data_IF_009578316629
#
_entry.id   IF_009578316629
#
_cell.length_a   1.000
_cell.length_b   1.000
_cell.length_c   1.000
_cell.angle_alpha   90.00
_cell.angle_beta   90.00
_cell.angle_gamma   90.00
#
_symmetry.space_group_name_H-M   'P 1'
#
loop_
_entity.id
_entity.type
_entity.pdbx_description
1 polymer ?
#
# COMPACT_ATOMS: atom_id res chain seq x y z
N UNK A 1 6.87 -19.70 2.39
CA UNK A 1 5.07 -19.67 1.59
C UNK A 1 5.09 -20.63 0.41
N UNK A 2 4.05 -21.29 0.20
CA UNK A 2 4.02 -22.47 -1.26
C UNK A 2 2.57 -21.97 -1.74
N UNK A 3 3.00 -21.84 -3.34
CA UNK A 3 1.92 -21.51 -3.64
C UNK A 3 1.13 -23.41 -4.56
N UNK A 4 0.40 -23.22 -3.90
CA UNK A 4 -0.64 -24.62 -4.59
C UNK A 4 -1.64 -24.38 -5.28
N UNK A 5 -1.62 -25.02 -6.70
CA UNK A 5 -2.48 -24.60 -8.02
C UNK A 5 -3.77 -25.60 -7.53
N UNK A 6 -3.13 -26.81 -7.38
CA UNK A 6 -4.15 -28.25 -7.64
C UNK A 6 -4.58 -28.48 -5.80
N UNK A 7 -6.21 -29.17 -6.07
CA UNK A 7 -6.14 -29.67 -4.73
C UNK A 7 -5.26 -30.72 -4.11
N UNK A 8 -5.01 -31.74 -4.67
CA UNK A 8 -3.66 -32.50 -5.04
C UNK A 8 -2.58 -32.21 -3.98
N UNK A 9 -1.92 -31.40 -4.33
CA UNK A 9 -0.89 -30.36 -4.08
C UNK A 9 -1.07 -30.26 -2.70
N UNK A 10 -2.19 -30.35 -2.02
CA UNK A 10 -2.54 -28.73 -0.60
C UNK A 10 -1.61 -29.95 0.48
N UNK A 11 -1.90 -30.86 0.63
CA UNK A 11 -1.53 -31.82 1.90
C UNK A 11 0.18 -32.06 1.90
N UNK A 12 1.07 -32.18 1.08
CA UNK A 12 2.27 -31.81 0.93
C UNK A 12 2.71 -30.54 1.37
N UNK A 13 2.36 -29.25 0.61
CA UNK A 13 2.56 -28.08 0.77
C UNK A 13 2.37 -28.05 2.10
N UNK A 14 0.92 -28.03 2.66
CA UNK A 14 0.73 -28.25 4.08
C UNK A 14 1.64 -28.50 5.07
N UNK A 15 2.28 -30.09 4.78
CA UNK A 15 3.21 -30.14 6.08
C UNK A 15 4.63 -29.74 5.78
N UNK A 16 5.04 -29.68 4.23
CA UNK A 16 6.29 -28.35 4.47
C UNK A 16 6.19 -27.50 4.85
N UNK A 17 4.83 -26.78 4.79
CA UNK A 17 5.22 -25.63 4.97
C UNK A 17 5.39 -25.36 6.88
N UNK A 18 4.36 -26.56 7.34
CA UNK A 18 4.26 -26.84 9.17
C UNK A 18 5.38 -26.74 9.44
N UNK A 19 6.19 -27.75 8.87
CA UNK A 19 7.67 -28.34 9.25
C UNK A 19 8.65 -27.13 9.18
N UNK A 20 8.81 -26.63 8.35
CA UNK A 20 9.33 -24.93 8.17
C UNK A 20 9.19 -24.35 9.30
N UNK A 21 8.10 -23.96 9.34
CA UNK A 21 7.19 -22.34 10.50
C UNK A 21 7.72 -23.09 11.67
N UNK A 22 7.61 -24.72 12.21
CA UNK A 22 8.33 -25.51 13.31
C UNK A 22 9.74 -24.96 13.73
N UNK A 23 10.34 -25.41 12.51
CA UNK A 23 11.60 -25.49 13.37
C UNK A 23 12.42 -23.92 12.83
N UNK A 24 11.73 -23.19 12.12
CA UNK A 24 11.95 -21.81 11.80
C UNK A 24 12.03 -20.73 13.24
N UNK A 25 10.22 -20.74 13.62
CA UNK A 25 9.21 -19.78 14.76
C UNK A 25 9.27 -20.53 15.98
N UNK A 26 9.32 -21.92 16.08
CA UNK A 26 9.17 -23.02 17.06
C UNK A 26 7.43 -23.11 16.93
N UNK A 27 6.57 -22.70 16.08
CA UNK A 27 5.00 -22.68 15.76
C UNK A 27 4.80 -22.66 14.54
N UNK A 28 3.95 -23.99 14.30
CA UNK A 28 3.50 -24.60 13.26
C UNK A 28 2.50 -24.17 12.62
N UNK A 29 2.00 -22.99 12.66
CA UNK A 29 0.30 -22.42 12.53
C UNK A 29 0.96 -22.08 11.12
N UNK A 30 0.22 -21.92 10.56
CA UNK A 30 0.13 -21.92 8.56
C UNK A 30 -1.90 -21.21 8.55
N UNK A 31 -1.13 -19.80 7.44
CA UNK A 31 -2.20 -19.15 7.46
C UNK A 31 -2.03 -20.01 5.59
N UNK A 32 -3.66 -19.93 5.06
CA UNK A 32 -4.10 -19.97 3.38
C UNK A 32 -4.84 -18.89 3.19
N UNK A 33 -4.09 -18.26 2.03
CA UNK A 33 -4.44 -17.09 1.91
C UNK A 33 -5.24 -17.14 0.02
N UNK A 34 -5.77 -16.41 -0.75
CA UNK A 34 -5.55 -16.66 -2.00
C UNK A 34 -4.84 -16.02 -2.76
N UNK A 35 -4.30 -16.90 -3.72
CA UNK A 35 -3.35 -16.64 -4.75
C UNK A 35 -3.94 -15.85 -5.77
N UNK A 36 -3.22 -14.81 -6.03
CA UNK A 36 -3.69 -13.94 -6.99
C UNK A 36 -2.44 -13.71 -8.00
N UNK A 37 -2.71 -14.42 -9.11
CA UNK A 37 -1.91 -14.76 -10.68
C UNK A 37 -1.64 -12.49 -10.93
N UNK A 38 -0.59 -12.47 -11.69
CA UNK A 38 -0.50 -11.31 -12.30
C UNK A 38 -0.95 -9.98 -11.30
N UNK A 39 -1.04 -10.03 -10.11
CA UNK A 39 -1.12 -8.91 -9.21
C UNK A 39 -0.77 -7.86 -9.70
N UNK A 40 -1.70 -6.90 -9.58
CA UNK A 40 -1.26 -4.92 -9.78
C UNK A 40 -0.90 -4.85 -8.17
N UNK A 41 0.40 -4.50 -7.83
CA UNK A 41 0.22 -3.56 -6.23
C UNK A 41 0.00 -2.20 -6.35
N UNK A 42 -1.25 -1.80 -6.13
CA UNK A 42 -1.55 -0.60 -6.31
C UNK A 42 -2.01 -0.10 -4.11
N UNK A 43 -1.26 1.45 -4.25
CA UNK A 43 -1.68 2.08 -3.02
C UNK A 43 -2.58 2.88 -2.81
N UNK A 44 -2.95 3.56 -2.36
CA UNK A 44 -3.33 5.21 -1.43
C UNK A 44 -3.01 5.70 -0.79
N UNK A 45 -2.34 6.52 -0.74
CA UNK A 45 -1.86 7.68 0.07
C UNK A 45 -3.15 8.44 0.96
N UNK A 46 -3.40 8.22 2.51
CA UNK A 46 -4.33 8.74 3.53
C UNK A 46 -3.37 9.65 4.25
N UNK A 47 -4.40 10.49 4.51
CA UNK A 47 -4.15 11.42 5.64
C UNK A 47 -5.46 11.31 6.99
N UNK A 48 -5.40 11.83 8.19
CA UNK A 48 -6.00 12.06 8.91
C UNK A 48 -5.91 13.15 9.82
N UNK A 49 -6.35 13.83 10.61
CA UNK A 49 -6.62 14.56 11.41
C UNK A 49 -7.14 14.42 13.31
N UNK A 50 -6.59 14.59 14.04
CA UNK A 50 -7.30 14.74 15.04
C UNK A 50 -8.31 15.31 14.98
N UNK A 51 -9.36 15.91 14.19
CA UNK A 51 -10.84 16.39 14.51
C UNK A 51 -11.78 15.50 13.73
N UNK A 52 -11.02 14.45 13.02
CA UNK A 52 -11.95 13.32 12.23
C UNK A 52 -11.79 13.39 11.09
N UNK A 53 -11.20 14.52 10.34
CA UNK A 53 -11.12 14.72 9.03
C UNK A 53 -10.07 13.16 8.04
N UNK A 54 -10.77 12.89 7.13
CA UNK A 54 -9.39 12.30 6.38
C UNK A 54 -9.57 12.21 4.70
N UNK A 55 -8.85 12.42 4.05
CA UNK A 55 -8.59 12.64 2.65
C UNK A 55 -7.50 11.45 1.95
N UNK A 56 -7.91 11.00 1.03
CA UNK A 56 -7.05 10.22 0.01
C UNK A 56 -6.35 10.98 -0.91
N UNK A 57 -4.96 11.19 -0.87
CA UNK A 57 -3.98 11.97 -1.94
C UNK A 57 -4.01 11.13 -3.62
N UNK A 58 -5.05 10.36 -3.79
CA UNK A 58 -4.96 9.23 -5.03
C UNK A 58 -4.12 8.12 -4.62
N UNK A 59 -3.87 7.46 -5.86
CA UNK A 59 -3.25 6.34 -5.85
C UNK A 59 -1.46 6.32 -6.09
N UNK A 60 -0.86 5.24 -6.03
CA UNK A 60 0.30 4.89 -6.81
C UNK A 60 0.22 3.79 -7.09
N UNK A 61 0.61 3.00 -8.25
CA UNK A 61 1.19 1.93 -9.01
C UNK A 61 2.39 1.71 -8.89
N UNK A 62 2.33 0.62 -7.98
CA UNK A 62 3.74 -0.23 -7.34
C UNK A 62 3.90 -1.56 -7.96
N UNK A 63 3.33 -2.22 -9.31
CA UNK A 63 3.82 -3.26 -9.28
C UNK A 63 5.26 -3.72 -10.10
N UNK A 64 5.92 -2.71 -10.18
CA UNK A 64 7.14 -2.82 -10.65
C UNK A 64 7.89 -3.00 -9.63
N UNK A 65 8.32 -4.37 -9.52
CA UNK A 65 9.38 -4.64 -7.95
C UNK A 65 10.97 -5.96 -8.10
N UNK A 66 11.29 -5.40 -7.45
CA UNK A 66 12.29 -6.54 -7.81
C UNK A 66 12.34 -7.36 -6.08
N UNK A 67 12.08 -8.83 -5.82
CA UNK A 67 12.06 -9.34 -5.00
C UNK A 67 11.09 -8.84 -3.79
N UNK A 68 10.13 -8.29 -4.34
CA UNK A 68 9.26 -7.55 -3.29
C UNK A 68 9.74 -6.19 -2.71
N UNK A 69 10.44 -5.55 -3.32
CA UNK A 69 11.02 -3.90 -3.34
C UNK A 69 10.58 -3.69 -4.21
N UNK A 70 9.73 -2.52 -4.27
CA UNK A 70 9.05 -1.11 -5.13
C UNK A 70 10.56 -0.57 -5.50
N UNK A 71 10.55 -0.70 -6.85
CA UNK A 71 11.28 0.14 -7.95
C UNK A 71 11.13 1.31 -8.75
N UNK A 72 9.89 1.01 -8.96
CA UNK A 72 9.16 1.76 -10.02
C UNK A 72 7.98 2.30 -9.65
N UNK A 73 7.81 3.87 -8.85
CA UNK A 73 5.98 4.05 -8.82
C UNK A 73 6.10 5.22 -9.37
N UNK A 74 4.31 4.90 -10.18
CA UNK A 74 3.75 5.98 -10.80
C UNK A 74 2.44 6.43 -10.52
N UNK A 75 1.93 7.75 -10.49
CA UNK A 75 0.62 7.87 -10.50
C UNK A 75 0.49 8.76 -11.46
N UNK A 76 -1.04 8.52 -11.86
CA UNK A 76 -1.94 8.06 -11.89
C UNK A 76 -1.78 6.78 -12.15
N UNK A 77 -2.27 5.62 -11.73
CA UNK A 77 -2.21 4.76 -12.43
C UNK A 77 -2.96 3.96 -13.28
N UNK A 78 -2.30 3.56 -14.58
CA UNK A 78 -2.75 3.56 -15.49
C UNK A 78 -4.26 2.19 -15.95
N UNK A 79 -3.57 1.24 -14.91
CA UNK A 79 -4.76 0.48 -14.97
C UNK A 79 -6.26 0.47 -14.44
N UNK A 80 -6.09 1.57 -13.43
CA UNK A 80 -7.00 2.24 -12.97
C UNK A 80 -8.15 2.63 -13.46
N UNK A 81 -9.51 2.50 -13.83
CA UNK A 81 -10.55 3.80 -14.39
C UNK A 81 -11.26 4.39 -13.07
N UNK A 82 -11.77 5.08 -13.62
CA UNK A 82 -12.43 5.78 -12.60
C UNK A 82 -13.44 5.27 -11.49
N UNK A 83 -13.99 4.05 -12.03
CA UNK A 83 -14.88 3.30 -11.13
C UNK A 83 -14.28 2.61 -10.17
N UNK A 84 -13.51 1.82 -10.71
CA UNK A 84 -12.55 1.26 -9.89
C UNK A 84 -11.87 1.85 -8.78
N UNK A 85 -11.43 2.91 -9.55
CA UNK A 85 -10.22 4.20 -8.59
C UNK A 85 -11.28 4.52 -7.47
N UNK A 86 -12.23 4.98 -8.14
CA UNK A 86 -13.13 5.54 -6.42
C UNK A 86 -13.35 4.20 -5.45
N UNK A 87 -13.99 2.94 -5.92
CA UNK A 87 -14.21 2.02 -5.18
C UNK A 87 -12.48 1.98 -4.14
N UNK A 88 -11.76 1.85 -4.38
CA UNK A 88 -10.46 1.80 -3.92
C UNK A 88 -10.38 2.45 -2.68
N UNK A 89 -10.65 3.84 -3.58
CA UNK A 89 -10.29 5.67 -2.35
C UNK A 89 -11.11 5.18 -1.74
N UNK A 90 -12.28 4.91 -1.39
CA UNK A 90 -13.31 5.09 -0.44
C UNK A 90 -12.91 3.40 0.39
N UNK A 91 -12.67 2.59 -0.23
CA UNK A 91 -12.08 1.64 0.81
C UNK A 91 -10.58 1.56 1.71
N UNK A 92 -9.74 2.59 0.94
CA UNK A 92 -8.61 3.38 2.03
C UNK A 92 -9.49 4.37 3.26
N UNK A 93 -10.45 5.46 2.46
CA UNK A 93 -11.00 6.26 3.79
C UNK A 93 -11.63 4.94 4.52
N UNK A 94 -12.26 4.07 4.60
CA UNK A 94 -13.02 3.30 5.61
C UNK A 94 -11.93 2.70 6.13
N UNK A 95 -10.75 2.24 5.89
CA UNK A 95 -9.87 1.19 6.73
C UNK A 95 -9.12 2.59 7.22
N UNK A 96 -9.17 4.07 7.03
CA UNK A 96 -8.14 5.14 7.85
C UNK A 96 -9.57 4.89 9.64
N UNK A 97 -10.32 5.22 8.51
CA UNK A 97 -11.84 6.33 9.47
C UNK A 97 -11.95 4.95 10.68
N UNK A 98 -11.64 3.25 10.42
CA UNK A 98 -12.19 2.43 11.37
C UNK A 98 -10.78 2.36 12.47
N UNK A 99 -9.59 2.75 12.36
CA UNK A 99 -8.70 2.70 13.23
C UNK A 99 -8.39 4.23 13.85
N UNK A 100 -9.66 5.31 13.53
CA UNK A 100 -9.42 6.78 13.89
C UNK A 100 -7.77 6.83 13.48
N UNK A 101 -7.22 6.76 12.08
CA UNK A 101 -5.72 6.64 12.08
C UNK A 101 -5.62 8.64 11.99
N UNK A 102 -4.39 8.55 12.70
CA UNK A 102 -3.71 10.17 12.19
C UNK A 102 -2.36 10.12 11.52
N UNK A 103 -2.20 11.49 10.69
CA UNK A 103 -1.27 11.64 10.14
C UNK A 103 -1.16 10.78 8.54
N UNK A 104 -0.02 10.56 7.88
CA UNK A 104 0.25 10.21 6.83
C UNK A 104 0.57 8.73 6.89
N UNK A 105 -0.37 8.10 6.02
CA UNK A 105 -0.50 6.98 5.71
C UNK A 105 -0.41 6.17 4.46
N UNK A 106 -0.56 4.92 4.54
CA UNK A 106 -0.78 4.80 2.77
C UNK A 106 -1.22 2.60 3.02
N UNK A 107 -2.65 2.77 2.28
CA UNK A 107 -3.63 1.65 2.53
C UNK A 107 -3.11 0.72 1.11
N UNK A 108 -2.46 -0.77 1.11
CA UNK A 108 -1.75 -1.52 -0.32
C UNK A 108 -3.09 -2.10 -0.53
N UNK A 109 -3.36 -2.51 -1.54
CA UNK A 109 -3.45 -3.76 -1.95
C UNK A 109 -3.11 -4.20 -3.62
N UNK A 110 -3.94 -5.47 -3.14
CA UNK A 110 -3.52 -6.31 -4.90
C UNK A 110 -5.02 -6.36 -5.78
N UNK A 111 -4.25 -6.06 -6.78
CA UNK A 111 -5.86 -6.24 -7.70
C UNK A 111 -5.24 -7.55 -9.23
N UNK A 112 -6.58 -7.97 -9.13
CA UNK A 112 -6.29 -9.12 -10.27
C UNK A 112 -7.10 -8.24 -11.64
N UNK A 113 -6.30 -9.14 -12.39
CA UNK A 113 -6.87 -8.99 -13.60
C UNK A 113 -8.31 -8.77 -13.90
N UNK A 114 -9.23 -9.31 -13.07
CA UNK A 114 -10.85 -9.39 -13.17
C UNK A 114 -10.96 -7.89 -12.51
N UNK A 115 -10.16 -7.15 -12.27
CA UNK A 115 -10.61 -5.80 -11.56
C UNK A 115 -10.79 -5.81 -9.81
N UNK A 116 -11.13 -7.60 -9.49
CA UNK A 116 -10.82 -7.65 -7.81
C UNK A 116 -10.13 -7.23 -7.22
N UNK A 117 -10.07 -6.25 -6.11
CA UNK A 117 -9.20 -5.84 -5.40
C UNK A 117 -9.33 -6.23 -3.62
N UNK A 118 -8.00 -6.63 -2.93
CA UNK A 118 -7.85 -6.85 -1.86
C UNK A 118 -6.49 -6.11 -1.03
N UNK A 119 -7.60 -5.95 -0.41
CA UNK A 119 -6.91 -5.40 1.50
C UNK A 119 -5.61 -6.10 1.39
N UNK A 120 -4.56 -5.40 1.67
CA UNK A 120 -2.84 -5.94 2.18
C UNK A 120 -2.35 -5.35 3.45
N UNK A 121 -1.86 -4.32 3.49
CA UNK A 121 -1.70 -4.12 4.48
C UNK A 121 -1.91 -2.73 4.47
N UNK A 122 -1.74 -1.81 5.98
CA UNK A 122 -1.79 -0.25 5.81
C UNK A 122 -0.38 -0.04 6.12
N UNK A 123 0.63 0.87 5.97
CA UNK A 123 1.64 1.67 6.27
C UNK A 123 1.53 2.92 7.20
N UNK A 124 1.86 2.61 8.60
CA UNK A 124 1.38 3.80 9.21
C UNK A 124 2.19 4.88 9.43
N UNK A 125 2.84 5.14 8.08
CA UNK A 125 3.95 5.90 8.05
C UNK A 125 4.18 6.58 6.72
N UNK A 126 5.35 7.98 6.48
CA UNK A 126 4.98 8.39 5.20
C UNK A 126 6.40 7.52 4.91
N UNK A 127 6.29 7.32 3.63
CA UNK A 127 7.04 6.38 2.48
C UNK A 127 8.00 7.11 1.98
N UNK A 128 8.76 6.06 0.76
CA UNK A 128 9.79 7.22 0.47
C UNK A 128 9.53 7.50 -0.99
N UNK A 129 8.05 6.70 -1.40
CA UNK A 129 7.56 6.82 -2.37
C UNK A 129 6.39 8.06 -2.34
N UNK A 130 6.43 9.16 -1.57
CA UNK A 130 5.64 10.08 -1.61
C UNK A 130 5.90 10.87 -2.64
N UNK A 131 6.84 11.57 -3.02
CA UNK A 131 7.44 12.32 -3.92
C UNK A 131 6.03 12.14 -5.40
N UNK A 132 6.10 10.64 -5.82
CA UNK A 132 5.51 10.92 -7.18
C UNK A 132 3.56 11.57 -5.95
N UNK A 133 3.20 11.20 -5.33
CA UNK A 133 2.03 12.22 -5.08
C UNK A 133 1.98 13.39 -4.79
N UNK A 134 3.44 13.97 -4.45
CA UNK A 134 3.48 15.55 -4.42
C UNK A 134 3.64 16.23 -5.30
N UNK A 135 4.18 15.56 -6.66
CA UNK A 135 4.40 15.99 -7.81
C UNK A 135 3.28 15.79 -8.40
N UNK A 136 1.87 14.80 -8.47
CA UNK A 136 0.92 15.06 -8.77
C UNK A 136 0.20 16.00 -8.06
N UNK A 137 0.16 16.34 -6.95
CA UNK A 137 -1.13 16.90 -6.08
C UNK A 137 -0.43 18.20 -5.73
N UNK A 138 0.48 18.66 -6.06
CA UNK A 138 1.27 20.08 -5.95
C UNK A 138 1.13 19.85 -4.03
N UNK A 139 1.09 19.04 -3.25
CA UNK A 139 1.52 19.25 -1.95
C UNK A 139 1.90 18.72 -1.52
N UNK A 140 2.82 19.38 -0.15
CA UNK A 140 3.75 19.08 0.76
C UNK A 140 3.27 17.82 1.61
N UNK A 141 3.74 16.85 1.84
CA UNK A 141 3.28 15.78 2.88
C UNK A 141 3.94 15.81 4.13
N UNK A 142 5.07 16.21 4.38
CA UNK A 142 5.99 16.45 5.65
C UNK A 142 5.40 17.12 6.07
N UNK A 143 5.42 19.07 5.51
CA UNK A 143 4.41 19.85 5.76
C UNK A 143 3.32 19.38 6.57
N UNK A 144 2.45 18.94 6.08
CA UNK A 144 1.16 18.11 6.61
C UNK A 144 1.53 17.36 7.85
N UNK A 145 1.97 16.57 7.70
CA UNK A 145 2.40 15.96 9.05
C UNK A 145 2.74 17.13 9.89
N UNK A 146 3.33 17.59 9.83
CA UNK A 146 4.04 18.87 11.00
C UNK A 146 2.73 19.58 11.02
N UNK A 147 1.90 20.02 10.65
CA UNK A 147 0.81 20.98 10.91
C UNK A 147 -0.39 19.81 11.39
N UNK A 148 -0.23 19.06 11.34
CA UNK A 148 -1.87 17.80 11.45
C UNK A 148 -0.95 17.66 13.16
N UNK A 149 0.02 17.51 12.82
CA UNK A 149 1.21 16.84 14.45
C UNK A 149 0.85 18.03 15.59
N UNK A 150 0.91 19.14 14.67
CA UNK A 150 0.72 20.36 15.48
C UNK A 150 -0.64 20.90 16.52
N UNK A 151 -1.38 19.95 16.14
CA UNK A 151 -3.01 20.31 16.72
C UNK A 151 -4.17 20.58 15.27
N UNK A 152 -3.39 21.17 14.56
CA UNK A 152 -4.39 21.50 13.04
C UNK A 152 -4.86 20.62 12.19
N UNK A 153 -6.08 21.41 11.59
CA UNK A 153 -6.64 20.79 10.69
C UNK A 153 -6.18 20.18 9.50
N UNK A 154 -6.37 18.95 8.46
CA UNK A 154 -5.82 18.97 7.36
C UNK A 154 -6.40 20.27 6.80
N UNK A 155 -4.98 20.78 5.51
CA UNK A 155 -5.43 22.14 5.04
C UNK A 155 -6.25 21.65 3.68
N UNK A 156 -6.76 21.20 3.22
CA UNK A 156 -7.52 20.93 2.38
C UNK A 156 -8.74 19.69 2.51
N UNK A 157 -10.10 19.71 2.30
CA UNK A 157 -11.12 18.59 1.87
C UNK A 157 -10.45 17.86 0.51
N UNK A 158 -11.37 16.90 0.43
CA UNK A 158 -11.22 16.13 -0.40
C UNK A 158 -11.31 16.58 -1.83
N UNK A 159 -12.61 17.32 -2.28
CA UNK A 159 -12.83 17.96 -3.34
C UNK A 159 -11.59 18.65 -3.60
N UNK A 160 -11.08 19.22 -3.12
CA UNK A 160 -10.14 20.34 -2.88
C UNK A 160 -8.71 19.94 -3.84
N UNK A 161 -8.38 18.44 -3.47
CA UNK A 161 -7.14 17.84 -3.53
C UNK A 161 -7.39 17.02 -5.44
N UNK A 162 -7.12 18.05 -6.18
CA UNK A 162 -7.20 17.56 -7.56
C UNK A 162 -5.68 16.97 -8.06
N UNK A 163 -5.99 15.94 -8.65
CA UNK A 163 -4.25 15.38 -9.13
C UNK A 163 -4.11 16.06 -10.68
N UNK A 164 -2.73 16.23 -11.01
CA UNK A 164 -2.19 16.74 -12.71
C UNK A 164 -1.29 15.87 -12.88
N UNK A 165 -1.29 15.89 -14.05
CA UNK A 165 -0.37 15.36 -14.85
C UNK A 165 -0.39 13.60 -14.60
N UNK A 166 1.53 13.09 -14.79
CA UNK A 166 1.51 11.52 -14.50
C UNK A 166 2.91 11.93 -13.95
N UNK A 167 3.31 11.34 -12.70
CA UNK A 167 4.69 11.38 -12.06
C UNK A 167 5.14 9.84 -12.14
N UNK A 168 6.01 10.00 -11.74
CA UNK A 168 7.52 8.04 -12.07
C UNK A 168 8.39 8.99 -11.29
N UNK A 169 8.50 8.09 -10.15
CA UNK A 169 9.67 7.74 -9.51
C UNK A 169 10.54 6.15 -9.85
N UNK A 170 11.80 6.28 -9.93
CA UNK A 170 12.77 5.13 -9.95
C UNK A 170 13.31 5.50 -8.81
N UNK A 171 13.17 4.32 -8.28
CA UNK A 171 14.27 3.99 -6.69
C UNK A 171 15.62 3.27 -7.16
N UNK A 172 16.62 3.99 -6.88
CA UNK A 172 18.17 2.97 -7.25
C UNK A 172 18.39 2.15 -5.83
N UNK A 173 18.61 0.74 -5.56
CA UNK A 173 19.21 0.45 -4.38
C UNK A 173 20.45 0.26 -4.32
N UNK A 174 21.43 0.54 -5.50
CA UNK A 174 22.67 -0.08 -6.34
C UNK A 174 23.65 0.71 -4.88
N UNK A 175 23.24 1.93 -4.35
CA UNK A 175 24.61 2.55 -2.99
C UNK A 175 24.01 3.00 -1.45
N UNK A 176 23.04 2.29 -1.24
CA UNK A 176 22.53 2.14 -0.20
C UNK A 176 22.02 1.12 0.81
N UNK A 177 23.54 0.39 0.23
CA UNK A 177 23.45 -0.75 1.91
C UNK A 177 23.53 0.02 3.53
N UNK A 178 22.03 0.55 3.77
CA UNK A 178 21.70 0.69 4.91
C UNK A 178 20.41 -0.94 5.20
N UNK A 179 20.83 -1.17 5.84
CA UNK A 179 20.13 -2.69 6.11
C UNK A 179 18.87 -2.08 6.34
N UNK A 180 17.87 -2.47 5.39
CA UNK A 180 16.39 -2.29 5.56
C UNK A 180 16.18 -3.21 6.72
N UNK A 181 16.16 -3.13 7.49
CA UNK A 181 15.38 -3.67 9.28
C UNK A 181 14.33 -3.65 8.25
N UNK A 182 14.00 -5.47 7.87
CA UNK A 182 12.78 -5.64 7.87
C UNK A 182 12.25 -5.85 8.86
N UNK A 183 11.18 -4.75 9.95
CA UNK A 183 10.84 -5.23 11.19
C UNK A 183 9.97 -6.36 11.13
N UNK A 184 10.31 -7.42 11.96
CA UNK A 184 9.46 -8.62 12.10
C UNK A 184 8.34 -8.27 12.55
#
# INVERSE_FOLDING_TARGET
MRVVRQLNELEEALTLSRSEAKNAFGDDNVLLERFIEGPRHIEFQIFGDQHGNFVHLHERECSIQRRHQKILEESPSPFLDGTLRKQMAEASLKAANAVQYLGAGTVEFIVGEDRSFYFIEMNTRLQVEHPVTEMQTGLDLVEWQIRVASGEKLPLDQDQIRPQGHSIEAVSYTHLTLPTIVGV
#
